data_IF_544134546110
#
_entry.id   IF_544134546110
#
_cell.length_a   1.000
_cell.length_b   1.000
_cell.length_c   1.000
_cell.angle_alpha   90.00
_cell.angle_beta   90.00
_cell.angle_gamma   90.00
#
_symmetry.space_group_name_H-M   'P 1'
#
loop_
_entity.id
_entity.type
_entity.pdbx_description
1 polymer ?
#
# COMPACT_ATOMS: atom_id res chain seq x y z
N UNK A 1 11.09 1.88 -10.44
CA UNK A 1 10.06 1.39 -9.51
C UNK A 1 9.32 0.09 -10.62
N UNK A 2 8.79 -0.76 -9.83
CA UNK A 2 8.08 -1.75 -10.90
C UNK A 2 7.12 -2.26 -9.82
N UNK A 3 6.29 -1.59 -10.53
CA UNK A 3 4.43 -1.88 -9.89
C UNK A 3 4.02 -3.70 -9.96
N UNK A 4 3.57 -4.69 -9.20
CA UNK A 4 2.72 -6.02 -9.68
C UNK A 4 1.58 -6.25 -9.49
N UNK A 5 0.84 -4.55 -8.82
CA UNK A 5 -0.84 -4.74 -8.80
C UNK A 5 -1.11 -3.34 -9.56
N UNK A 6 -2.15 -4.23 -9.88
CA UNK A 6 -3.36 -2.46 -10.16
C UNK A 6 -3.52 -1.22 -9.09
N UNK A 7 -3.85 -0.29 -9.51
CA UNK A 7 -4.68 0.83 -8.49
C UNK A 7 -6.27 0.23 -8.50
N UNK A 8 -6.77 0.39 -7.67
CA UNK A 8 -8.26 0.43 -6.83
C UNK A 8 -8.32 -1.25 -6.79
N UNK A 9 -7.35 -2.29 -6.50
CA UNK A 9 -6.95 -3.27 -5.84
C UNK A 9 -7.62 -3.13 -4.29
N UNK A 10 -8.09 -4.71 -4.05
CA UNK A 10 -8.21 -4.42 -2.98
C UNK A 10 -7.16 -5.25 -2.01
N UNK A 11 -6.21 -5.27 -0.80
CA UNK A 11 -4.68 -5.88 -0.80
C UNK A 11 -5.02 -6.48 0.87
N UNK A 12 -4.58 -7.37 0.86
CA UNK A 12 -4.67 -8.27 2.05
C UNK A 12 -2.66 -7.32 2.58
N UNK A 13 -2.72 -7.28 4.19
CA UNK A 13 -1.35 -7.50 5.28
C UNK A 13 -0.17 -8.38 4.51
N UNK A 14 1.00 -7.63 3.87
CA UNK A 14 1.68 -8.61 3.80
C UNK A 14 1.91 -8.80 1.93
N UNK A 15 0.83 -8.30 1.33
CA UNK A 15 0.69 -8.76 0.29
C UNK A 15 1.81 -7.97 -0.93
N UNK A 16 2.61 -8.34 -1.88
CA UNK A 16 3.70 -7.70 -2.63
C UNK A 16 3.55 -6.86 -4.28
N UNK A 17 3.15 -5.76 -3.43
CA UNK A 17 2.78 -4.34 -3.70
C UNK A 17 4.06 -4.18 -5.00
N UNK A 18 5.35 -4.22 -4.88
CA UNK A 18 5.97 -3.77 -6.18
C UNK A 18 7.52 -4.12 -5.68
N UNK A 19 8.69 -3.74 -6.90
CA UNK A 19 10.05 -4.14 -6.32
C UNK A 19 10.66 -2.70 -6.82
N UNK A 20 11.24 -2.34 -5.45
CA UNK A 20 12.67 -1.17 -5.92
C UNK A 20 13.76 -1.82 -5.95
N UNK A 21 14.40 -1.53 -7.13
CA UNK A 21 15.83 -1.82 -7.82
C UNK A 21 16.81 -0.60 -7.94
N UNK A 22 17.87 -1.33 -7.52
CA UNK A 22 18.42 0.05 -7.35
C UNK A 22 19.27 -0.28 -9.14
N UNK A 23 19.24 1.75 -9.40
CA UNK A 23 19.83 1.46 -10.25
C UNK A 23 20.89 0.67 -11.29
N UNK A 24 21.68 -0.02 -10.46
CA UNK A 24 22.98 -0.73 -10.78
C UNK A 24 22.31 -2.68 -10.85
N UNK A 25 20.89 -2.52 -10.31
CA UNK A 25 20.25 -3.66 -10.53
C UNK A 25 20.73 -4.86 -9.45
N UNK A 26 21.96 -4.60 -9.02
CA UNK A 26 22.23 -5.12 -7.49
C UNK A 26 21.30 -5.61 -6.61
N UNK A 27 20.19 -4.44 -5.88
CA UNK A 27 19.88 -5.26 -4.85
C UNK A 27 18.13 -4.87 -5.32
N UNK A 28 17.58 -5.59 -5.15
CA UNK A 28 15.59 -5.61 -4.87
C UNK A 28 15.22 -5.79 -3.69
N UNK A 29 14.57 -4.53 -3.49
CA UNK A 29 13.48 -4.21 -2.28
C UNK A 29 11.96 -4.96 -2.57
N UNK A 30 11.33 -5.33 -2.15
CA UNK A 30 10.22 -6.07 -2.02
C UNK A 30 9.44 -5.41 -0.98
N UNK A 31 8.33 -4.59 -1.92
CA UNK A 31 7.02 -3.89 -1.17
C UNK A 31 6.43 -4.66 -0.65
N UNK A 32 5.71 -4.62 0.77
CA UNK A 32 4.21 -5.24 1.18
C UNK A 32 3.96 -4.50 1.86
N UNK A 33 2.25 -5.08 1.74
CA UNK A 33 1.39 -4.30 2.26
C UNK A 33 1.46 -3.98 3.75
N UNK A 34 1.52 -2.98 4.50
CA UNK A 34 1.48 -2.69 5.72
C UNK A 34 -0.01 -2.86 6.56
N UNK A 35 -0.35 -2.93 5.49
CA UNK A 35 -2.42 -3.55 5.90
C UNK A 35 -3.39 -3.91 4.80
N UNK A 36 -4.07 -4.25 5.49
CA UNK A 36 -5.33 -4.77 3.82
C UNK A 36 -6.70 -3.35 3.99
N UNK A 37 -6.63 -3.22 2.78
CA UNK A 37 -7.71 -2.31 2.54
C UNK A 37 -7.20 -1.81 0.72
N UNK A 38 -7.69 -0.99 0.37
CA UNK A 38 -7.86 -0.32 -1.35
C UNK A 38 -6.84 0.17 -1.60
N UNK A 39 -5.95 0.05 -2.61
CA UNK A 39 -4.97 0.61 -3.19
C UNK A 39 -5.76 1.99 -4.02
N UNK A 40 -5.96 3.10 -3.30
CA UNK A 40 -6.28 4.54 -3.97
C UNK A 40 -5.56 5.81 -4.81
N UNK A 41 -4.10 5.34 -4.64
CA UNK A 41 -2.91 5.73 -5.62
C UNK A 41 -2.00 5.24 -5.78
N UNK A 42 -1.50 5.14 -6.31
CA UNK A 42 0.09 4.79 -6.95
C UNK A 42 1.19 5.48 -7.24
N UNK A 43 2.57 5.90 -7.20
CA UNK A 43 3.22 6.74 -7.91
C UNK A 43 3.58 5.68 -9.42
N UNK A 44 3.42 6.26 -10.37
CA UNK A 44 4.11 5.75 -11.44
C UNK A 44 5.30 6.59 -12.10
N UNK A 45 5.91 7.25 -11.05
CA UNK A 45 7.22 7.47 -11.49
C UNK A 45 8.34 6.34 -11.47
N UNK A 46 9.17 6.39 -12.39
CA UNK A 46 10.28 5.41 -12.50
C UNK A 46 11.69 5.30 -11.43
N UNK A 47 11.55 6.53 -10.89
CA UNK A 47 12.67 7.45 -10.11
C UNK A 47 11.84 7.40 -8.31
N UNK A 48 12.11 6.97 -7.47
CA UNK A 48 11.65 7.21 -6.25
C UNK A 48 12.87 7.43 -5.11
N UNK A 49 12.80 8.38 -4.41
CA UNK A 49 13.24 8.77 -3.29
C UNK A 49 13.26 7.89 -2.59
N UNK A 50 14.18 7.92 -0.82
CA UNK A 50 14.02 7.78 0.26
C UNK A 50 13.14 8.72 0.69
N UNK A 51 11.70 7.99 1.95
CA UNK A 51 10.14 9.00 1.82
C UNK A 51 9.66 8.79 1.17
N UNK A 52 9.62 9.08 -0.22
CA UNK A 52 8.82 8.95 -1.35
C UNK A 52 7.76 8.19 -1.08
N UNK A 53 6.19 8.64 -0.79
CA UNK A 53 4.91 7.63 -1.03
C UNK A 53 4.47 7.28 -2.07
N UNK A 54 5.10 5.90 -2.03
CA UNK A 54 4.77 4.75 -2.97
C UNK A 54 3.23 4.51 -3.54
N UNK A 55 2.80 4.18 -2.10
CA UNK A 55 1.43 3.77 -2.33
C UNK A 55 0.77 4.63 -1.34
N UNK A 56 -1.00 5.06 -1.71
CA UNK A 56 -1.64 4.87 -0.61
C UNK A 56 -3.08 4.31 -0.54
N UNK A 57 -3.04 3.65 0.45
CA UNK A 57 -3.85 2.45 0.96
C UNK A 57 -4.91 2.94 1.86
N UNK A 58 -6.29 2.50 1.90
CA UNK A 58 -7.47 3.07 2.73
C UNK A 58 -6.88 2.08 4.01
N UNK A 59 -6.82 2.60 5.22
CA UNK A 59 -7.12 1.82 6.14
C UNK A 59 -8.95 1.51 6.72
N UNK A 60 -9.40 0.68 7.05
CA UNK A 60 -10.58 0.34 8.14
C UNK A 60 -10.44 1.43 9.21
N UNK A 61 -11.33 2.53 8.78
CA UNK A 61 -11.29 3.37 10.75
C UNK A 61 -12.09 2.51 11.35
N UNK A 62 -11.61 2.27 12.71
CA UNK A 62 -12.15 1.70 13.91
C UNK A 62 -13.09 1.99 14.05
N UNK A 63 -12.89 4.09 14.19
CA UNK A 63 -14.28 4.83 14.67
C UNK A 63 -15.48 4.69 14.07
N UNK A 64 -15.62 3.94 13.17
CA UNK A 64 -17.24 3.70 12.31
C UNK A 64 -17.52 2.17 12.93
N UNK A 65 -16.78 1.07 13.31
CA UNK A 65 -16.96 -0.01 13.83
C UNK A 65 -17.41 0.45 15.47
N UNK A 66 -16.61 1.32 15.88
CA UNK A 66 -16.87 1.31 17.50
C UNK A 66 -18.10 2.45 17.76
N UNK A 67 -18.45 3.39 16.58
CA UNK A 67 -19.49 4.08 17.31
C UNK A 67 -21.05 3.36 16.61
N UNK A 68 -21.05 2.06 15.48
CA UNK A 68 -21.68 1.76 15.37
C UNK A 68 -21.99 0.36 16.70
N UNK A 69 -21.32 0.14 17.44
CA UNK A 69 -21.22 -1.45 17.77
C UNK A 69 -21.94 -0.55 19.55
N UNK A 70 -21.82 1.27 19.72
CA UNK A 70 -22.08 2.07 20.81
C UNK A 70 -23.81 2.05 20.70
N UNK A 71 -24.05 1.98 19.73
CA UNK A 71 -25.82 2.35 19.48
C UNK A 71 -26.54 1.57 19.62
N UNK A 72 -25.66 0.24 19.39
CA UNK A 72 -27.02 -1.03 19.93
C UNK A 72 -26.75 -1.90 21.32
N UNK A 73 -25.76 -0.81 22.36
CA UNK A 73 -26.24 -0.69 23.70
C UNK A 73 -26.97 -0.04 24.22
#
# INVERSE_FOLDING_TARGET
LHLKIPCNKYVEKGEFLATITDPYGTMRFKVLAPNKGYIINVNQSPIVYQGDAIFHISTQSKTIEQALQENIK
#
